data_IF_877115465569
#
_entry.id   IF_877115465569
#
_cell.length_a   1.000
_cell.length_b   1.000
_cell.length_c   1.000
_cell.angle_alpha   90.00
_cell.angle_beta   90.00
_cell.angle_gamma   90.00
#
_symmetry.space_group_name_H-M   'P 1'
#
loop_
_entity.id
_entity.type
_entity.pdbx_description
1 polymer ?
#
# COMPACT_ATOMS: atom_id res chain seq x y z
N UNK A 1 -4.19 18.67 22.27
CA UNK A 1 -2.69 18.06 21.92
C UNK A 1 -2.59 17.63 20.50
N UNK A 2 -1.50 18.03 19.71
CA UNK A 2 -1.26 17.73 18.30
C UNK A 2 -1.19 15.95 18.36
N UNK A 3 -1.49 15.07 17.49
CA UNK A 3 -1.09 14.13 16.86
C UNK A 3 0.19 13.81 16.23
N UNK A 4 0.84 12.72 17.48
CA UNK A 4 2.23 12.41 16.63
C UNK A 4 2.06 11.11 15.81
N UNK A 5 2.69 11.44 15.03
CA UNK A 5 2.71 10.58 13.70
C UNK A 5 4.06 10.15 13.62
N UNK A 6 3.96 8.58 13.10
CA UNK A 6 5.57 8.40 12.53
C UNK A 6 4.66 7.71 11.24
N UNK A 7 5.58 8.35 10.24
CA UNK A 7 5.34 7.61 8.77
C UNK A 7 6.75 7.26 8.30
N UNK A 8 7.03 6.20 7.73
CA UNK A 8 7.53 4.63 7.45
C UNK A 8 7.43 3.99 5.96
N UNK A 9 8.10 3.62 5.82
CA UNK A 9 8.38 3.02 4.01
C UNK A 9 9.47 1.89 4.04
N UNK A 10 8.67 0.74 3.56
CA UNK A 10 9.57 -0.10 3.20
C UNK A 10 9.13 0.01 1.36
N UNK A 11 10.16 -0.09 0.40
CA UNK A 11 10.71 0.12 -0.86
C UNK A 11 11.46 -0.52 -1.20
N UNK A 12 10.97 -1.10 -2.78
CA UNK A 12 11.98 -1.48 -3.31
C UNK A 12 12.49 -0.53 -4.83
N UNK A 13 11.96 -0.01 -5.45
CA UNK A 13 12.06 0.88 -6.37
C UNK A 13 11.46 2.17 -6.57
N UNK A 14 10.75 3.06 -5.11
CA UNK A 14 11.09 4.27 -5.05
C UNK A 14 9.44 4.65 -5.11
N UNK A 15 8.49 4.14 -5.75
CA UNK A 15 7.17 4.84 -5.62
C UNK A 15 6.43 4.87 -4.22
N UNK A 16 6.65 3.46 -3.31
CA UNK A 16 6.60 3.82 -2.19
C UNK A 16 7.01 4.75 -1.27
N UNK A 17 7.98 4.93 -1.22
CA UNK A 17 8.96 6.26 -1.07
C UNK A 17 8.02 7.80 -1.04
N UNK A 18 7.37 7.48 -2.68
CA UNK A 18 7.18 8.97 -3.12
C UNK A 18 5.67 9.10 -2.73
N UNK A 19 4.79 8.04 -2.05
CA UNK A 19 3.92 8.06 -1.43
C UNK A 19 3.91 8.59 0.10
N UNK A 20 5.26 7.91 0.45
CA UNK A 20 5.09 8.00 2.04
C UNK A 20 5.76 9.49 2.09
N UNK A 21 6.09 10.47 1.30
CA UNK A 21 7.23 11.39 1.64
C UNK A 21 6.10 11.99 0.85
N UNK A 22 4.73 11.86 0.16
CA UNK A 22 3.90 12.95 0.10
C UNK A 22 2.91 12.99 1.59
N UNK A 23 2.48 11.54 2.08
CA UNK A 23 1.63 11.40 2.88
C UNK A 23 2.54 12.25 4.83
N UNK A 24 3.95 11.98 4.84
CA UNK A 24 4.78 13.14 5.76
C UNK A 24 4.18 14.46 4.99
N UNK A 25 4.50 15.03 4.17
CA UNK A 25 4.06 16.33 3.95
C UNK A 25 3.21 16.80 4.44
N UNK A 26 1.99 16.07 3.79
CA UNK A 26 0.90 16.32 4.15
C UNK A 26 0.53 16.55 5.71
N UNK A 27 1.03 15.50 6.71
CA UNK A 27 0.86 15.55 7.84
C UNK A 27 2.05 16.25 9.02
N UNK A 28 2.68 17.09 8.42
CA UNK A 28 4.16 17.89 8.77
C UNK A 28 5.45 17.61 9.60
N UNK A 29 5.22 15.65 9.03
CA UNK A 29 6.27 15.32 9.54
C UNK A 29 7.53 14.84 8.56
N UNK A 30 8.31 14.08 9.20
CA UNK A 30 9.66 13.18 8.12
C UNK A 30 9.14 12.26 7.45
N UNK A 31 9.34 11.82 6.77
CA UNK A 31 9.37 9.90 6.57
C UNK A 31 10.89 9.72 6.72
N UNK A 32 10.71 7.92 7.12
CA UNK A 32 12.03 6.98 7.70
C UNK A 32 11.75 5.77 6.87
N UNK A 33 13.04 5.29 6.58
CA UNK A 33 13.34 3.73 6.31
C UNK A 33 12.30 2.69 7.54
N UNK A 34 11.36 1.88 6.93
CA UNK A 34 10.82 1.39 7.91
C UNK A 34 12.20 0.20 8.74
N UNK A 35 13.19 0.20 7.97
CA UNK A 35 14.12 -0.71 8.96
C UNK A 35 14.64 0.13 9.99
N UNK A 36 15.01 1.74 9.72
CA UNK A 36 15.85 2.42 10.56
C UNK A 36 14.37 3.14 11.51
N UNK A 37 13.69 3.08 11.56
CA UNK A 37 13.03 3.60 12.96
C UNK A 37 13.01 2.52 14.45
N UNK A 38 12.90 3.26 15.22
CA UNK A 38 13.64 2.65 16.41
C UNK A 38 12.11 2.26 16.85
N UNK A 39 12.51 1.47 18.00
CA UNK A 39 11.03 0.56 18.81
C UNK A 39 10.46 1.94 19.68
N UNK A 40 11.54 2.45 20.13
CA UNK A 40 11.22 4.15 20.90
C UNK A 40 10.17 4.85 20.33
N UNK A 41 10.46 5.31 19.06
CA UNK A 41 9.64 6.14 18.43
C UNK A 41 8.31 5.66 17.56
N UNK A 42 8.15 4.24 17.85
CA UNK A 42 7.09 3.24 17.64
C UNK A 42 6.50 3.53 18.70
N UNK A 43 6.49 3.58 20.08
CA UNK A 43 5.98 3.61 21.20
C UNK A 43 5.93 4.74 21.83
N UNK A 44 6.37 6.01 21.56
CA UNK A 44 5.64 7.58 21.25
C UNK A 44 4.66 7.98 20.86
N UNK A 45 4.80 7.86 19.67
CA UNK A 45 3.95 8.07 18.67
C UNK A 45 2.51 7.73 19.03
N UNK A 46 1.41 8.33 18.42
CA UNK A 46 0.10 8.03 18.53
C UNK A 46 -0.31 7.50 17.13
N UNK A 47 0.08 7.67 16.06
CA UNK A 47 -0.09 7.20 15.23
C UNK A 47 0.77 6.37 14.29
N UNK A 48 0.81 5.10 13.97
CA UNK A 48 2.02 4.57 12.83
C UNK A 48 1.73 4.62 11.80
N UNK A 49 2.73 4.97 10.72
CA UNK A 49 2.01 4.59 9.28
C UNK A 49 2.57 3.40 8.75
N UNK A 50 2.96 2.29 7.51
CA UNK A 50 3.37 2.29 7.03
C UNK A 50 2.95 1.91 5.78
N UNK A 51 3.85 2.72 4.90
CA UNK A 51 4.20 2.68 3.08
C UNK A 51 4.78 1.29 3.04
N UNK A 52 3.94 0.46 2.03
CA UNK A 52 4.30 -0.64 2.42
C UNK A 52 4.58 -1.62 0.59
N UNK A 53 5.57 -1.52 -0.60
CA UNK A 53 5.48 -1.69 -1.46
C UNK A 53 4.98 -3.53 -1.20
N UNK A 54 3.81 -3.80 -2.37
CA UNK A 54 3.45 -4.99 -2.72
C UNK A 54 4.15 -6.14 -3.30
N UNK A 55 5.00 -6.90 -3.10
CA UNK A 55 5.68 -7.61 -3.93
C UNK A 55 5.14 -8.80 -3.93
N UNK A 56 4.63 -9.48 -4.84
CA UNK A 56 4.27 -11.06 -5.39
C UNK A 56 2.60 -11.16 -3.83
N UNK A 57 2.05 -10.18 -3.27
CA UNK A 57 1.17 -10.42 -2.51
C UNK A 57 1.36 -9.79 -1.04
N UNK A 58 2.66 -10.21 -1.06
CA UNK A 58 3.38 -10.01 0.49
C UNK A 58 3.32 -8.18 0.49
N UNK A 59 3.75 -7.62 1.36
CA UNK A 59 3.70 -6.33 2.34
C UNK A 59 5.44 -6.56 2.66
N UNK A 60 6.07 -6.17 2.21
CA UNK A 60 7.15 -5.72 3.26
C UNK A 60 7.28 -4.90 4.37
N UNK A 61 8.08 -5.76 5.07
CA UNK A 61 8.13 -4.91 6.52
C UNK A 61 6.97 -6.10 7.32
N UNK A 62 6.33 -6.64 6.90
CA UNK A 62 4.86 -7.04 7.51
C UNK A 62 5.11 -7.94 8.73
N UNK A 63 6.39 -8.62 8.76
CA UNK A 63 6.68 -9.31 10.45
C UNK A 63 6.97 -8.44 11.35
N UNK A 64 7.80 -7.37 10.87
CA UNK A 64 8.07 -6.01 12.21
C UNK A 64 6.80 -5.27 12.02
N UNK A 65 6.33 -4.79 11.43
CA UNK A 65 4.81 -3.92 11.50
C UNK A 65 3.87 -5.22 12.28
N UNK A 66 3.57 -6.06 11.98
CA UNK A 66 3.06 -7.10 12.83
C UNK A 66 3.23 -7.22 14.07
N UNK A 67 4.48 -7.28 14.70
CA UNK A 67 4.89 -7.41 15.98
C UNK A 67 4.48 -6.50 16.58
N UNK A 68 4.85 -4.96 16.26
CA UNK A 68 4.02 -4.06 16.83
C UNK A 68 3.02 -3.62 16.87
N UNK A 69 2.39 -3.95 16.14
CA UNK A 69 0.95 -3.97 16.49
C UNK A 69 -0.16 -4.52 17.64
N UNK A 70 0.91 -6.14 17.79
CA UNK A 70 0.19 -6.80 18.56
C UNK A 70 1.17 -6.42 20.32
N UNK A 71 2.28 -5.74 20.02
CA UNK A 71 2.46 -4.84 21.25
C UNK A 71 2.10 -4.09 21.46
N UNK A 72 1.64 -3.24 21.08
CA UNK A 72 0.42 -1.77 21.28
C UNK A 72 -1.14 -1.69 20.70
N UNK A 73 -1.67 -2.50 20.62
CA UNK A 73 -2.84 -3.17 20.80
C UNK A 73 -3.81 -1.83 20.72
N UNK A 74 -3.21 -0.94 21.20
CA UNK A 74 -4.47 0.82 22.07
C UNK A 74 -4.18 1.74 20.85
N UNK A 75 -2.91 1.62 20.01
CA UNK A 75 -2.24 2.44 19.24
C UNK A 75 -3.10 2.38 17.69
N UNK A 76 -3.04 3.37 16.91
CA UNK A 76 -3.40 3.67 16.08
C UNK A 76 -2.30 3.56 15.10
N UNK A 77 -2.76 2.31 14.01
CA UNK A 77 -2.05 1.38 13.10
C UNK A 77 -2.39 1.59 11.91
N UNK A 78 -1.99 2.23 10.85
CA UNK A 78 -2.14 2.19 8.73
C UNK A 78 -1.38 1.47 8.14
N UNK A 79 -2.14 1.00 7.25
CA UNK A 79 -0.79 0.64 6.04
C UNK A 79 -1.49 1.51 4.64
N UNK A 80 -0.33 1.53 4.05
CA UNK A 80 -0.55 1.91 2.47
C UNK A 80 0.15 1.12 1.28
N UNK A 81 -0.58 0.37 1.31
CA UNK A 81 -0.23 -0.80 0.21
C UNK A 81 0.30 -0.03 -1.35
N UNK A 82 1.38 -0.43 -1.64
CA UNK A 82 1.79 0.37 -2.98
C UNK A 82 1.80 -0.68 -4.10
N UNK A 83 1.45 -1.06 -5.32
CA UNK A 83 1.84 -1.93 -6.19
C UNK A 83 1.95 -1.80 -7.47
N UNK A 84 2.70 -2.05 -8.43
CA UNK A 84 3.19 -1.71 -9.54
C UNK A 84 2.59 -2.37 -10.42
N UNK A 85 2.09 -3.49 -10.70
CA UNK A 85 1.57 -4.20 -11.31
C UNK A 85 0.26 -3.40 -12.06
N UNK A 86 0.43 -3.05 -13.56
CA UNK A 86 -0.91 -2.10 -13.95
C UNK A 86 -2.21 -2.72 -13.75
N UNK A 87 -3.11 -3.19 -12.87
CA UNK A 87 -4.36 -3.75 -12.74
C UNK A 87 -5.05 -2.71 -12.70
N UNK A 88 -5.58 -2.97 -13.42
CA UNK A 88 -7.27 -1.93 -13.94
C UNK A 88 -8.45 -2.11 -12.73
N UNK A 89 -8.94 -0.73 -12.71
CA UNK A 89 -9.75 -0.64 -11.25
C UNK A 89 -11.06 -1.76 -11.46
N UNK A 90 -11.48 -1.88 -12.69
CA UNK A 90 -12.22 -3.61 -12.62
C UNK A 90 -12.04 -4.49 -13.00
N UNK A 91 -10.69 -4.90 -12.83
CA UNK A 91 -10.30 -6.13 -12.77
C UNK A 91 -9.77 -6.55 -11.60
N UNK A 92 -8.89 -5.36 -10.48
CA UNK A 92 -8.76 -5.96 -9.25
C UNK A 92 -9.72 -4.76 -8.56
N UNK A 93 -11.05 -4.67 -8.76
CA UNK A 93 -11.68 -3.89 -8.04
C UNK A 93 -12.00 -4.58 -6.98
N UNK A 94 -11.49 -3.62 -6.11
CA UNK A 94 -11.66 -4.02 -4.62
C UNK A 94 -11.15 -5.30 -3.90
N UNK A 95 -11.46 -6.58 -4.49
CA UNK A 95 -11.60 -7.90 -4.08
C UNK A 95 -10.04 -8.18 -4.04
N UNK A 96 -9.19 -8.04 -4.99
CA UNK A 96 -7.98 -8.36 -5.64
C UNK A 96 -7.01 -7.73 -4.25
N UNK A 97 -7.11 -6.06 -4.32
CA UNK A 97 -6.14 -5.68 -2.83
C UNK A 97 -6.95 -6.20 -1.47
N UNK A 98 -7.74 -6.34 -1.26
CA UNK A 98 -8.54 -6.50 0.02
C UNK A 98 -8.21 -8.02 0.34
N UNK A 99 -7.91 -8.93 -0.98
CA UNK A 99 -7.36 -10.30 -0.76
C UNK A 99 -6.22 -10.05 -0.17
N UNK A 100 -5.02 -9.48 -0.74
CA UNK A 100 -3.59 -9.21 -0.49
C UNK A 100 -3.62 -8.55 0.64
N UNK A 101 -4.91 -7.68 0.90
CA UNK A 101 -4.22 -6.77 2.71
C UNK A 101 -4.72 -8.17 3.29
N UNK A 102 -5.64 -8.70 3.38
CA UNK A 102 -6.28 -9.55 4.70
C UNK A 102 -5.39 -11.33 4.53
N UNK A 103 -4.62 -11.39 3.42
CA UNK A 103 -3.23 -12.39 3.56
C UNK A 103 -2.20 -11.71 4.00
N UNK A 104 -1.79 -10.54 4.33
CA UNK A 104 -0.79 -10.08 5.00
C UNK A 104 -1.31 -9.98 6.55
N UNK A 105 -2.44 -9.04 6.80
CA UNK A 105 -3.01 -8.85 7.53
C UNK A 105 -4.90 -9.37 8.12
N UNK A 106 -4.51 -11.02 8.32
CA UNK A 106 -5.83 -11.44 8.79
C UNK A 106 -6.96 -10.50 9.91
N UNK A 107 -8.03 -10.07 9.51
CA UNK A 107 -8.80 -9.70 10.53
C UNK A 107 -8.55 -9.70 12.13
N UNK A 108 -9.21 -11.39 12.05
CA UNK A 108 -8.81 -11.92 13.04
C UNK A 108 -8.19 -11.73 14.18
N UNK A 109 -6.88 -11.13 13.80
CA UNK A 109 -5.57 -10.63 14.43
C UNK A 109 -5.00 -9.57 14.25
N UNK A 110 -5.51 -8.87 13.17
CA UNK A 110 -5.58 -7.02 12.82
C UNK A 110 -6.57 -6.63 12.84
N UNK A 111 -7.52 -6.45 13.79
CA UNK A 111 -8.81 -6.09 13.03
C UNK A 111 -8.74 -4.41 13.46
N UNK A 112 -7.90 -3.66 14.09
CA UNK A 112 -7.89 -2.27 14.21
C UNK A 112 -7.13 -1.44 13.04
N UNK A 113 -6.99 -2.09 11.97
CA UNK A 113 -5.84 -1.46 10.79
C UNK A 113 -7.01 -0.55 9.64
N UNK A 114 -6.02 0.70 9.69
CA UNK A 114 -6.51 1.68 8.93
C UNK A 114 -6.22 1.03 7.47
N UNK A 115 -6.53 1.20 6.04
CA UNK A 115 -5.45 0.84 5.06
C UNK A 115 -5.87 1.04 3.49
N UNK A 116 -5.08 1.50 2.69
CA UNK A 116 -5.40 2.14 1.52
C UNK A 116 -4.56 1.32 0.51
N UNK A 117 -5.12 1.23 -0.74
CA UNK A 117 -4.13 0.79 -2.12
C UNK A 117 -4.00 2.11 -2.48
N UNK A 118 -2.66 2.22 -3.08
CA UNK A 118 -2.34 3.37 -3.97
C UNK A 118 -1.23 2.65 -5.17
N UNK A 119 -1.77 2.91 -6.69
CA UNK A 119 -0.76 2.33 -7.53
C UNK A 119 0.09 3.49 -7.27
N UNK A 120 1.65 2.14 -8.10
CA UNK A 120 3.19 2.64 -7.93
C UNK A 120 3.28 2.44 -9.69
N UNK A 121 4.62 3.43 -9.69
CA UNK A 121 5.29 3.18 -10.86
C UNK A 121 5.77 1.92 -11.16
N UNK A 122 5.60 1.68 -12.11
CA UNK A 122 6.26 0.40 -12.78
C UNK A 122 7.35 0.90 -14.33
N UNK A 123 8.52 0.09 -13.97
CA UNK A 123 9.45 0.33 -14.98
C UNK A 123 10.28 -1.31 -15.32
N UNK A 124 10.31 -1.92 -16.81
CA UNK A 124 10.05 -2.41 -16.73
C UNK A 124 11.90 -3.14 -16.75
N UNK A 125 12.68 -2.24 -16.89
CA UNK A 125 14.18 -1.84 -17.11
C UNK A 125 14.82 -2.28 -15.69
N UNK A 126 14.09 -1.49 -14.56
CA UNK A 126 14.73 -1.92 -13.21
C UNK A 126 14.17 -3.12 -12.55
N UNK A 127 13.51 -3.70 -13.04
CA UNK A 127 12.98 -5.31 -13.11
C UNK A 127 14.04 -6.30 -13.10
N UNK A 128 13.58 -7.20 -11.85
CA UNK A 128 14.78 -8.57 -11.75
C UNK A 128 14.29 -9.34 -13.04
N UNK A 129 15.36 -9.94 -13.90
CA UNK A 129 15.16 -10.56 -15.32
C UNK A 129 13.96 -11.66 -15.04
N UNK A 130 14.19 -12.04 -13.90
CA UNK A 130 12.78 -13.39 -13.54
C UNK A 130 11.16 -12.67 -13.59
N UNK A 131 11.16 -11.76 -12.37
CA UNK A 131 10.14 -10.76 -12.26
C UNK A 131 9.58 -10.21 -13.58
N UNK A 132 10.18 -9.65 -14.41
CA UNK A 132 9.78 -9.11 -15.85
C UNK A 132 9.75 -10.20 -16.81
N UNK A 133 10.06 -11.60 -16.54
CA UNK A 133 9.80 -12.69 -18.08
C UNK A 133 7.93 -12.89 -17.35
N UNK A 134 7.63 -13.18 -15.91
CA UNK A 134 6.56 -13.90 -15.28
C UNK A 134 5.44 -12.76 -15.43
N UNK A 135 5.88 -11.28 -15.49
CA UNK A 135 5.03 -10.41 -15.99
C UNK A 135 4.55 -10.16 -17.31
N UNK A 136 5.76 -10.68 -18.32
CA UNK A 136 5.54 -10.84 -20.05
C UNK A 136 4.31 -11.95 -20.41
N UNK A 137 4.23 -13.19 -19.36
CA UNK A 137 3.86 -13.96 -19.73
C UNK A 137 2.24 -13.92 -19.17
N UNK A 138 2.24 -13.01 -18.12
CA UNK A 138 1.23 -12.85 -17.39
C UNK A 138 -0.09 -11.69 -18.52
N UNK A 139 1.02 -10.82 -19.15
CA UNK A 139 0.58 -9.79 -19.90
C UNK A 139 -0.07 -10.82 -21.57
N UNK A 140 0.61 -11.31 -21.71
CA UNK A 140 0.50 -12.12 -23.06
C UNK A 140 -0.84 -13.55 -22.78
N UNK A 141 -1.05 -13.94 -21.69
CA UNK A 141 -1.74 -14.34 -20.73
C UNK A 141 -3.48 -13.36 -20.74
N UNK A 142 -3.34 -12.19 -20.45
CA UNK A 142 -4.55 -11.19 -20.35
C UNK A 142 -4.82 -10.50 -22.02
N UNK A 143 -3.90 -10.63 -22.80
CA UNK A 143 -3.66 -10.60 -24.09
C UNK A 143 -5.02 -11.99 -24.57
N UNK A 144 -4.52 -12.91 -24.21
CA UNK A 144 -5.64 -14.08 -25.17
C UNK A 144 -6.74 -14.16 -24.07
N UNK A 145 -7.12 -13.18 -23.16
CA UNK A 145 -8.47 -13.51 -22.73
C UNK A 145 -9.12 -12.40 -23.15
N UNK A 146 -8.31 -11.32 -23.49
CA UNK A 146 -9.44 -9.99 -23.99
C UNK A 146 -9.76 -10.40 -25.35
N UNK A 147 -9.85 -11.74 -26.15
CA UNK A 147 -10.49 -12.16 -26.85
C UNK A 147 -12.14 -12.39 -26.51
N UNK A 148 -12.03 -13.04 -25.08
CA UNK A 148 -13.19 -13.45 -24.65
C UNK A 148 -13.98 -12.20 -23.58
N UNK A 149 -12.93 -11.89 -23.32
CA UNK A 149 -13.83 -10.62 -22.88
C UNK A 149 -13.09 -9.01 -22.95
N UNK A 150 -13.46 -8.37 -24.08
CA UNK A 150 -13.28 -7.10 -24.98
C UNK A 150 -13.69 -6.19 -23.96
N UNK A 151 -14.42 -5.90 -22.93
CA UNK A 151 -14.39 -4.79 -22.65
C UNK A 151 -13.43 -4.32 -21.47
N UNK A 152 -12.77 -5.05 -21.23
CA UNK A 152 -11.66 -5.47 -20.54
C UNK A 152 -10.29 -4.46 -20.62
N UNK A 153 -9.92 -3.49 -20.08
CA UNK A 153 -7.86 -2.86 -20.60
C UNK A 153 -6.89 -4.04 -20.94
N UNK A 154 -7.05 -4.97 -21.27
CA UNK A 154 -6.39 -6.20 -20.80
C UNK A 154 -5.00 -5.45 -22.05
N UNK A 155 -5.34 -4.82 -23.40
CA UNK A 155 -4.71 -4.44 -24.27
C UNK A 155 -3.38 -3.90 -23.57
N UNK A 156 -4.11 -2.34 -22.61
CA UNK A 156 -3.19 -1.49 -22.06
C UNK A 156 -2.36 -1.97 -20.70
N UNK A 157 -2.74 -2.88 -20.16
CA UNK A 157 -2.14 -3.89 -19.23
C UNK A 157 -1.01 -4.18 -19.97
N UNK A 158 -1.08 -4.75 -20.88
CA UNK A 158 -0.08 -5.60 -21.42
C UNK A 158 0.85 -4.88 -22.18
N UNK A 159 1.16 -3.47 -22.76
CA UNK A 159 1.43 -2.68 -23.34
C UNK A 159 2.62 -2.15 -21.96
N UNK A 160 1.38 -1.74 -21.13
CA UNK A 160 1.90 -1.18 -19.59
C UNK A 160 3.34 -1.96 -19.16
N UNK A 161 2.75 -3.30 -19.32
CA UNK A 161 3.71 -4.43 -18.50
C UNK A 161 5.09 -4.42 -19.25
N UNK A 162 4.87 -4.25 -20.69
CA UNK A 162 5.85 -4.06 -22.08
C UNK A 162 6.72 -2.57 -21.67
N UNK A 163 6.51 -1.39 -21.54
CA UNK A 163 6.59 -0.33 -22.17
C UNK A 163 7.22 0.64 -20.35
N UNK A 164 6.10 0.03 -19.46
CA UNK A 164 6.26 0.59 -18.46
C UNK A 164 5.14 1.36 -18.06
N UNK A 165 4.86 2.40 -16.87
CA UNK A 165 3.82 3.12 -16.70
C UNK A 165 4.16 3.77 -15.19
N UNK A 166 3.85 5.35 -15.21
CA UNK A 166 3.79 5.80 -13.78
C UNK A 166 2.36 5.78 -13.36
N UNK A 167 2.14 5.16 -12.10
CA UNK A 167 0.49 4.88 -11.86
C UNK A 167 0.28 5.97 -10.29
N UNK A 168 1.47 6.48 -10.15
CA UNK A 168 1.53 6.84 -9.19
C UNK A 168 0.87 8.25 -8.86
N UNK A 169 -0.45 8.53 -8.02
CA UNK A 169 -0.82 9.66 -8.31
C UNK A 169 -1.26 9.80 -7.19
N UNK A 170 -0.81 11.30 -6.12
CA UNK A 170 -1.14 11.64 -4.89
C UNK A 170 -2.47 12.00 -4.33
N UNK A 171 -3.61 12.25 -5.14
CA UNK A 171 -5.15 11.85 -5.08
C UNK A 171 -5.67 10.26 -4.26
N UNK A 172 -4.43 9.71 -4.50
CA UNK A 172 -4.95 8.30 -4.19
C UNK A 172 -4.65 7.93 -2.54
N UNK A 173 -4.22 8.94 -1.89
CA UNK A 173 -3.69 8.97 -0.47
C UNK A 173 -4.95 9.74 0.23
N UNK A 174 -5.56 10.51 -0.60
CA UNK A 174 -6.48 11.61 0.00
C UNK A 174 -7.36 10.68 0.86
N UNK A 175 -8.20 9.41 0.45
CA UNK A 175 -8.69 9.29 2.14
C UNK A 175 -7.86 8.90 3.18
N UNK A 176 -6.34 8.53 3.37
CA UNK A 176 -5.97 8.23 4.17
C UNK A 176 -5.25 9.77 4.95
N UNK A 177 -5.14 10.39 4.39
CA UNK A 177 -4.96 12.14 4.39
C UNK A 177 -5.81 12.28 5.25
N UNK A 178 -7.08 12.50 4.66
CA UNK A 178 -8.32 12.68 5.89
C UNK A 178 -8.54 11.69 6.86
N UNK A 179 -8.79 10.29 6.96
CA UNK A 179 -8.90 9.95 8.04
C UNK A 179 -7.62 10.11 8.75
N UNK A 180 -6.22 10.34 8.62
CA UNK A 180 -5.25 10.43 9.62
C UNK A 180 -5.26 11.84 10.55
N UNK A 181 -5.71 13.17 9.71
CA UNK A 181 -5.90 14.43 9.72
C UNK A 181 -7.12 14.48 10.78
N UNK A 182 -8.28 13.92 10.88
CA UNK A 182 -9.31 13.95 11.37
C UNK A 182 -9.01 13.19 13.13
N UNK A 183 -8.22 12.08 13.26
CA UNK A 183 -7.75 11.70 14.44
C UNK A 183 -7.25 12.14 15.61
N UNK A 184 -8.41 12.41 16.63
CA UNK A 184 -7.79 12.75 17.82
C UNK A 184 -7.24 12.08 19.06
N UNK A 185 -6.80 12.29 19.60
CA UNK A 185 -6.56 11.36 21.66
C UNK A 185 -7.48 10.29 21.51
N UNK A 186 -8.33 10.79 21.80
CA UNK A 186 -9.96 9.81 21.73
C UNK A 186 -10.27 9.27 20.94
N UNK A 187 -9.88 9.57 19.74
CA UNK A 187 -10.77 8.44 18.70
C UNK A 187 -10.72 7.09 18.83
N UNK A 188 -11.70 6.36 18.72
CA UNK A 188 -11.79 5.10 19.16
C UNK A 188 -10.70 4.02 17.75
N UNK A 189 -10.04 3.32 17.93
CA UNK A 189 -10.04 2.35 16.88
C UNK A 189 -10.87 1.25 15.77
N UNK A 190 -10.81 1.54 14.58
CA UNK A 190 -11.90 0.60 13.72
C UNK A 190 -11.66 -0.24 14.54
N UNK A 191 -13.27 -0.82 14.46
CA UNK A 191 -13.89 -2.03 14.51
C UNK A 191 -13.37 -3.02 13.79
N UNK A 192 -13.23 -2.99 12.81
CA UNK A 192 -12.64 -3.80 11.27
C UNK A 192 -11.58 -3.35 10.66
N UNK A 193 -11.06 -4.21 10.19
CA UNK A 193 -10.21 -3.27 9.19
C UNK A 193 -10.63 -2.32 8.43
N UNK A 194 -10.06 -1.02 8.10
CA UNK A 194 -11.05 -0.07 7.98
C UNK A 194 -10.07 -0.16 6.47
N UNK A 195 -10.69 -0.34 5.23
CA UNK A 195 -10.43 -0.33 3.80
C UNK A 195 -10.86 1.31 3.29
N UNK A 196 -10.02 2.69 3.36
CA UNK A 196 -9.46 4.02 2.72
C UNK A 196 -9.55 4.03 0.59
N UNK A 197 -9.61 2.92 0.36
CA UNK A 197 -9.24 3.01 -0.94
C UNK A 197 -10.11 3.08 -1.86
N UNK A 198 -11.43 3.72 -1.03
CA UNK A 198 -12.98 3.75 -1.71
C UNK A 198 -13.94 5.01 -1.44
N UNK A 199 -13.21 5.24 -0.26
CA UNK A 199 -13.72 6.93 0.30
C UNK A 199 -13.53 7.95 -1.12
#
# INVERSE_FOLDING_TARGET
MFMKYVVAYRTRRGSTKRYADWLAADLGVSTQDFRQVADEQIAEADVVVLCSTNYYGLSLGAHRFKRLVRQYPEKHFAVVFVGSTPMPREYGGISGHRFMFHFNYPAEKFPHLAWCWCMGAYDPAQQHPWDRLVLYAYGDYLAARAKKEPVKPFKKMREDLRHGCDGCDQANLAPMVEYLKGLTASSPLPAEPLNLTLR
#
